data_IF_061940253455
#
_entry.id   IF_061940253455
#
_cell.length_a   1.000
_cell.length_b   1.000
_cell.length_c   1.000
_cell.angle_alpha   90.00
_cell.angle_beta   90.00
_cell.angle_gamma   90.00
#
_symmetry.space_group_name_H-M   'P 1'
#
loop_
_entity.id
_entity.type
_entity.pdbx_description
1 polymer ?
#
# COMPACT_ATOMS: atom_id res chain seq x y z
N UNK A 1 4.60 -28.65 1.24
CA UNK A 1 5.10 -28.65 -0.62
C UNK A 1 5.50 -27.63 -1.48
N UNK A 2 4.40 -27.01 -1.46
CA UNK A 2 5.23 -25.23 -2.22
C UNK A 2 6.30 -25.01 -2.45
N UNK A 3 7.13 -24.89 -1.08
CA UNK A 3 8.40 -24.36 -1.04
C UNK A 3 9.27 -25.35 -1.75
N UNK A 4 9.18 -26.58 -1.99
CA UNK A 4 10.30 -27.42 -2.69
C UNK A 4 9.71 -26.91 -4.02
N UNK A 5 8.37 -27.43 -4.46
CA UNK A 5 8.48 -26.81 -6.47
C UNK A 5 8.74 -25.54 -6.15
N UNK A 6 8.73 -24.67 -5.85
CA UNK A 6 9.38 -22.95 -6.39
C UNK A 6 11.18 -23.47 -6.34
N UNK A 7 11.85 -24.19 -5.50
CA UNK A 7 12.96 -24.13 -5.35
C UNK A 7 13.25 -25.29 -6.30
N UNK A 8 12.47 -26.25 -7.17
CA UNK A 8 12.85 -26.81 -7.99
C UNK A 8 12.71 -26.29 -9.34
N UNK A 9 11.73 -25.21 -9.39
CA UNK A 9 11.54 -24.29 -10.40
C UNK A 9 12.55 -23.07 -10.33
N UNK A 10 13.32 -22.73 -9.42
CA UNK A 10 14.05 -21.55 -9.46
C UNK A 10 15.62 -22.40 -9.75
N UNK A 11 16.05 -23.62 -9.14
CA UNK A 11 17.40 -24.29 -9.61
C UNK A 11 17.28 -24.78 -11.11
N UNK A 12 16.05 -24.83 -11.82
CA UNK A 12 16.19 -26.07 -13.33
C UNK A 12 15.99 -24.66 -13.86
N UNK A 13 15.62 -23.26 -13.73
CA UNK A 13 15.07 -22.44 -14.44
C UNK A 13 16.60 -21.76 -14.73
N UNK A 14 17.32 -21.91 -14.33
CA UNK A 14 19.05 -20.86 -13.71
C UNK A 14 18.86 -19.93 -13.67
N UNK A 15 17.76 -18.89 -13.39
CA UNK A 15 17.82 -17.54 -13.33
C UNK A 15 18.06 -17.22 -12.11
N UNK A 16 18.58 -18.28 -11.10
CA UNK A 16 18.68 -17.92 -9.60
C UNK A 16 19.17 -19.54 -9.27
N UNK A 17 20.16 -20.42 -10.16
CA UNK A 17 20.58 -21.68 -9.26
C UNK A 17 21.83 -21.11 -8.78
N UNK A 18 21.93 -21.74 -7.27
CA UNK A 18 23.18 -22.11 -6.66
C UNK A 18 24.25 -22.45 -7.05
N UNK A 19 23.99 -23.38 -7.85
CA UNK A 19 25.04 -24.19 -8.59
C UNK A 19 25.95 -22.95 -10.03
N UNK A 20 25.51 -22.26 -10.18
CA UNK A 20 26.04 -21.30 -11.53
C UNK A 20 26.77 -19.64 -10.37
N UNK A 21 26.86 -19.82 -9.65
CA UNK A 21 27.38 -18.94 -8.57
C UNK A 21 28.94 -19.13 -9.07
N UNK A 22 29.11 -18.05 -9.83
CA UNK A 22 30.74 -18.15 -10.33
C UNK A 22 31.63 -17.15 -8.85
N UNK A 23 32.68 -17.61 -8.88
CA UNK A 23 32.85 -17.19 -7.84
C UNK A 23 33.66 -15.56 -8.28
N UNK A 24 33.27 -14.16 -8.10
CA UNK A 24 33.28 -12.90 -8.80
C UNK A 24 34.77 -12.40 -7.97
N UNK A 25 35.62 -13.88 -7.70
CA UNK A 25 36.84 -12.89 -6.86
C UNK A 25 37.99 -12.10 -7.78
N UNK A 26 37.50 -12.10 -9.02
CA UNK A 26 38.85 -11.25 -9.71
C UNK A 26 38.92 -10.55 -10.60
N UNK A 27 37.34 -9.53 -11.09
CA UNK A 27 36.97 -9.12 -12.18
C UNK A 27 36.92 -7.74 -12.64
N UNK A 28 36.88 -6.70 -11.13
CA UNK A 28 36.21 -5.71 -10.68
C UNK A 28 37.61 -5.14 -9.75
N UNK A 29 37.91 -3.91 -10.10
CA UNK A 29 38.46 -2.87 -9.18
C UNK A 29 37.30 -2.86 -8.53
N UNK A 30 37.61 -2.67 -6.88
CA UNK A 30 36.81 -1.66 -5.73
C UNK A 30 36.01 -0.68 -6.29
N UNK A 31 36.87 -0.10 -7.21
CA UNK A 31 36.17 1.48 -8.11
C UNK A 31 34.92 1.25 -8.68
N UNK A 32 35.10 -0.03 -9.76
CA UNK A 32 34.43 -0.41 -10.57
C UNK A 32 33.07 -1.07 -9.56
N UNK A 33 33.40 -2.02 -8.95
CA UNK A 33 32.34 -2.44 -8.07
C UNK A 33 31.65 -1.16 -7.13
N UNK A 34 32.26 -0.45 -6.87
CA UNK A 34 31.75 0.77 -5.78
C UNK A 34 30.68 1.14 -7.61
N UNK A 35 31.02 1.56 -8.25
CA UNK A 35 30.07 2.42 -9.72
C UNK A 35 28.77 1.54 -9.77
N UNK A 36 29.47 0.18 -9.68
CA UNK A 36 28.12 -0.94 -10.38
C UNK A 36 26.92 -1.30 -8.98
N UNK A 37 27.48 -1.44 -7.83
CA UNK A 37 26.43 -1.22 -6.55
C UNK A 37 25.97 0.31 -6.66
N UNK A 38 26.06 1.21 -6.64
CA UNK A 38 25.26 2.68 -7.04
C UNK A 38 24.44 2.21 -8.13
N UNK A 39 24.66 2.26 -9.43
CA UNK A 39 23.56 1.94 -10.38
C UNK A 39 22.32 0.49 -9.95
N UNK A 40 22.94 -0.32 -9.07
CA UNK A 40 22.21 -1.60 -8.49
C UNK A 40 20.86 -1.74 -7.43
N UNK A 41 21.57 -0.39 -6.51
CA UNK A 41 20.69 0.09 -5.91
C UNK A 41 19.38 0.61 -6.22
N UNK A 42 18.28 -0.06 -6.29
CA UNK A 42 16.90 0.57 -6.69
C UNK A 42 16.68 2.05 -5.26
N UNK A 43 16.37 2.40 -6.06
CA UNK A 43 15.13 3.97 -5.31
C UNK A 43 14.21 3.78 -4.36
N UNK A 44 14.00 3.32 -3.91
CA UNK A 44 12.45 3.13 -3.42
C UNK A 44 12.49 2.21 -2.23
N UNK A 45 10.48 1.71 -2.31
CA UNK A 45 10.54 0.57 -1.24
C UNK A 45 10.94 -0.41 -1.39
N UNK A 46 11.36 -1.58 -0.73
CA UNK A 46 11.97 -2.60 -1.15
C UNK A 46 10.77 -3.95 -1.93
N UNK A 47 10.64 -5.14 -2.06
CA UNK A 47 9.34 -5.87 -2.79
C UNK A 47 8.38 -5.59 -1.93
N UNK A 48 8.44 -6.19 -0.45
CA UNK A 48 7.71 -6.57 0.47
C UNK A 48 7.06 -4.95 0.94
N UNK A 49 7.56 -3.95 1.36
CA UNK A 49 7.27 -2.42 1.47
C UNK A 49 6.16 -2.19 0.49
N UNK A 50 6.51 -2.34 -0.95
CA UNK A 50 5.53 -2.18 -1.90
C UNK A 50 4.54 -2.96 -2.65
N UNK A 51 4.26 -4.16 -1.74
CA UNK A 51 3.26 -5.23 -1.56
C UNK A 51 1.86 -4.90 -0.35
N UNK A 52 2.98 -4.39 0.80
CA UNK A 52 2.05 -4.00 1.87
C UNK A 52 1.60 -2.70 1.41
N UNK A 53 1.64 -1.90 0.45
CA UNK A 53 1.42 -0.10 0.59
C UNK A 53 -0.07 -0.68 -0.57
N UNK A 54 0.32 -1.65 -0.85
CA UNK A 54 -0.76 -1.78 -2.37
C UNK A 54 -1.81 -2.91 -1.45
N UNK A 55 -2.19 -3.63 -0.79
CA UNK A 55 -2.67 -4.58 0.25
C UNK A 55 -3.53 -3.16 1.14
N UNK A 56 -3.13 -2.19 1.85
CA UNK A 56 -3.38 -1.66 2.62
C UNK A 56 -4.34 -0.51 1.93
N UNK A 57 -3.72 0.01 0.61
CA UNK A 57 -4.24 1.10 -0.84
C UNK A 57 -5.62 0.12 -0.81
N UNK A 58 -5.54 -1.02 -1.30
CA UNK A 58 -7.34 -1.83 -1.32
C UNK A 58 -8.23 -2.31 -0.14
N UNK A 59 -7.53 -2.20 1.08
CA UNK A 59 -8.56 -1.96 2.53
C UNK A 59 -9.03 -0.54 2.61
N UNK A 60 -8.48 0.26 2.34
CA UNK A 60 -9.00 1.77 2.47
C UNK A 60 -10.08 1.54 1.35
N UNK A 61 -9.93 1.58 -0.24
CA UNK A 61 -10.15 1.53 -0.78
C UNK A 61 -11.74 0.73 -0.48
N UNK A 62 -11.89 -0.41 -0.12
CA UNK A 62 -12.74 -1.45 -0.17
C UNK A 62 -13.79 -0.79 0.95
N UNK A 63 -13.24 -0.29 2.30
CA UNK A 63 -13.78 0.52 3.45
C UNK A 63 -14.43 1.28 2.67
N UNK A 64 -13.80 2.39 2.00
CA UNK A 64 -14.76 3.67 1.54
C UNK A 64 -15.85 3.32 0.46
N UNK A 65 -15.90 2.28 -0.08
CA UNK A 65 -17.20 1.64 -1.22
C UNK A 65 -18.17 1.29 -0.59
N UNK A 66 -17.73 0.86 0.98
CA UNK A 66 -18.71 0.14 2.11
C UNK A 66 -19.57 1.43 2.66
N UNK A 67 -18.97 2.45 2.73
CA UNK A 67 -19.80 3.54 3.25
C UNK A 67 -20.98 4.06 2.28
N UNK A 68 -21.89 4.45 3.63
CA UNK A 68 -23.02 5.07 2.29
C UNK A 68 -22.39 6.40 1.64
N UNK A 69 -22.65 7.34 0.62
CA UNK A 69 -22.85 7.78 0.18
C UNK A 69 -22.17 9.03 0.41
N UNK A 70 -23.23 10.13 1.26
CA UNK A 70 -22.91 10.74 1.77
C UNK A 70 -22.02 11.09 2.85
N UNK A 71 -21.90 9.67 3.78
CA UNK A 71 -20.48 9.61 4.48
C UNK A 71 -19.48 9.52 3.88
N UNK A 72 -19.15 8.74 3.00
CA UNK A 72 -18.02 8.97 1.81
C UNK A 72 -17.86 10.84 1.56
N UNK A 73 -18.68 10.95 0.73
CA UNK A 73 -18.74 12.20 -0.06
C UNK A 73 -17.98 13.45 0.96
N UNK A 74 -18.44 13.42 2.75
CA UNK A 74 -18.06 14.47 3.75
C UNK A 74 -16.39 13.96 3.60
N UNK A 75 -15.99 12.84 3.93
CA UNK A 75 -14.91 12.71 3.83
C UNK A 75 -13.86 12.78 2.76
N UNK A 76 -14.50 13.05 1.86
CA UNK A 76 -13.48 12.91 0.64
C UNK A 76 -13.44 14.62 0.30
N UNK A 77 -14.16 15.60 0.67
CA UNK A 77 -14.71 17.00 0.83
C UNK A 77 -13.09 17.24 1.95
N UNK A 78 -13.69 16.52 3.18
CA UNK A 78 -12.49 17.08 4.45
C UNK A 78 -11.20 16.64 4.41
N UNK A 79 -10.61 15.53 3.69
CA UNK A 79 -9.62 14.54 3.56
C UNK A 79 -8.77 15.07 2.36
N UNK A 80 -9.39 14.51 1.57
CA UNK A 80 -8.37 14.83 0.17
C UNK A 80 -8.33 15.94 -0.28
N UNK A 81 -9.84 16.49 -0.43
CA UNK A 81 -9.81 18.23 -0.80
C UNK A 81 -9.24 19.30 0.19
N UNK A 82 -8.91 18.87 1.14
CA UNK A 82 -8.96 19.75 2.00
C UNK A 82 -9.80 20.36 3.21
N UNK A 83 -10.79 20.67 2.12
CA UNK A 83 -12.03 21.31 3.02
C UNK A 83 -11.91 22.31 3.98
N UNK A 84 -12.49 23.34 4.62
CA UNK A 84 -13.31 23.49 5.82
C UNK A 84 -14.37 23.27 5.98
N UNK A 85 -15.33 23.09 7.46
CA UNK A 85 -16.23 22.51 7.61
C UNK A 85 -17.26 23.44 7.15
N UNK A 86 -17.13 24.69 7.00
CA UNK A 86 -17.86 25.87 6.42
C UNK A 86 -18.02 25.96 5.03
N UNK A 87 -17.09 25.14 4.13
CA UNK A 87 -16.78 25.17 2.76
C UNK A 87 -17.47 23.55 2.63
N UNK A 88 -17.01 22.78 3.08
CA UNK A 88 -17.91 21.31 2.89
C UNK A 88 -19.31 21.68 3.36
N UNK A 89 -19.99 22.25 4.23
CA UNK A 89 -21.16 22.88 4.43
C UNK A 89 -22.21 23.36 3.25
N UNK A 90 -21.62 24.19 2.93
CA UNK A 90 -21.51 25.36 1.46
C UNK A 90 -21.75 24.33 0.46
N UNK A 91 -20.70 23.33 0.21
CA UNK A 91 -20.74 22.56 -1.24
C UNK A 91 -21.97 21.54 -0.94
N UNK A 92 -22.34 21.04 0.28
CA UNK A 92 -23.17 19.71 0.22
C UNK A 92 -24.65 20.51 1.03
N UNK A 93 -24.55 21.45 0.62
CA UNK A 93 -25.93 22.48 1.20
C UNK A 93 -26.62 22.15 2.59
N UNK A 94 -26.08 21.78 3.71
CA UNK A 94 -26.35 21.63 5.20
C UNK A 94 -25.17 22.50 6.20
N UNK A 95 -25.98 22.41 7.02
CA UNK A 95 -25.19 22.85 8.09
C UNK A 95 -23.75 22.11 8.41
N UNK A 96 -22.94 23.45 8.82
CA UNK A 96 -21.84 23.08 9.68
C UNK A 96 -21.96 21.87 10.17
N UNK A 97 -22.88 22.01 11.36
CA UNK A 97 -23.15 20.82 12.37
C UNK A 97 -23.40 19.38 12.03
N UNK A 98 -24.06 19.79 10.72
CA UNK A 98 -24.43 18.16 10.17
C UNK A 98 -23.57 17.62 9.74
N UNK A 99 -22.42 18.72 8.85
CA UNK A 99 -20.96 18.19 8.52
C UNK A 99 -20.10 17.60 9.26
N UNK A 100 -20.12 18.41 10.71
CA UNK A 100 -19.48 17.70 12.07
C UNK A 100 -19.79 16.29 12.63
N UNK A 101 -21.07 16.25 12.81
CA UNK A 101 -21.85 14.90 13.30
C UNK A 101 -21.95 13.80 11.98
N UNK A 102 -21.85 14.15 10.80
CA UNK A 102 -21.69 12.85 9.47
C UNK A 102 -20.07 12.78 9.48
N UNK A 103 -19.47 13.67 9.93
CA UNK A 103 -17.64 13.27 9.62
C UNK A 103 -17.57 12.21 10.90
N UNK A 104 -18.08 12.59 11.66
CA UNK A 104 -18.00 11.75 13.25
C UNK A 104 -18.20 10.04 12.90
N UNK A 105 -19.59 10.37 12.40
CA UNK A 105 -20.30 8.86 12.35
C UNK A 105 -19.35 8.18 11.04
N UNK A 106 -18.98 9.11 9.99
CA UNK A 106 -18.06 8.26 8.52
C UNK A 106 -17.38 8.03 9.19
N UNK A 107 -16.32 8.60 10.32
CA UNK A 107 -14.81 7.98 10.54
C UNK A 107 -15.01 6.43 11.44
N UNK A 108 -16.22 6.93 12.47
CA UNK A 108 -15.92 5.60 13.20
C UNK A 108 -16.61 4.29 12.29
N UNK A 109 -17.41 4.39 11.04
CA UNK A 109 -18.10 3.45 10.64
C UNK A 109 -16.43 3.09 9.41
N UNK A 110 -16.15 3.69 9.25
CA UNK A 110 -14.74 3.49 8.40
C UNK A 110 -13.77 2.70 9.04
N UNK A 111 -13.26 3.15 10.31
CA UNK A 111 -12.20 2.79 11.03
C UNK A 111 -12.74 1.36 11.54
N UNK A 112 -14.03 1.06 12.04
CA UNK A 112 -14.69 -0.39 11.99
C UNK A 112 -14.74 -1.21 10.73
N UNK A 113 -14.78 -0.93 9.50
CA UNK A 113 -14.68 -1.51 8.22
C UNK A 113 -13.36 -1.59 7.80
N UNK A 114 -12.22 -1.28 8.54
CA UNK A 114 -10.86 -1.29 8.23
C UNK A 114 -10.33 -2.68 8.57
N UNK A 115 -10.84 -2.51 10.47
CA UNK A 115 -10.40 -3.39 11.17
C UNK A 115 -11.23 -4.74 10.81
N UNK A 116 -12.41 -4.97 10.35
CA UNK A 116 -12.72 -5.86 9.55
C UNK A 116 -12.07 -6.27 8.61
N UNK A 117 -11.81 -5.54 7.86
CA UNK A 117 -10.63 -6.22 6.40
C UNK A 117 -9.32 -6.68 6.58
N UNK A 118 -9.02 -6.02 7.63
CA UNK A 118 -7.64 -6.37 8.03
C UNK A 118 -7.71 -7.48 8.69
N UNK A 119 -8.59 -8.09 9.98
CA UNK A 119 -8.94 -9.25 10.07
C UNK A 119 -8.83 -10.12 9.13
N UNK A 120 -10.05 -9.98 8.23
CA UNK A 120 -10.16 -11.03 6.61
C UNK A 120 -8.99 -11.56 5.96
N UNK A 121 -7.77 -10.56 5.99
CA UNK A 121 -6.85 -10.95 5.39
C UNK A 121 -5.65 -11.66 5.99
N UNK A 122 -5.54 -12.29 6.85
CA UNK A 122 -4.94 -13.46 7.98
C UNK A 122 -5.25 -14.61 8.01
N UNK A 123 -5.84 -15.39 6.50
CA UNK A 123 -6.59 -16.16 6.53
C UNK A 123 -5.94 -16.72 5.08
#
# INVERSE_FOLDING_TARGET
EKIVDLHRQHVSAQARSVTREERFETMLSDQSALDLAQRLVAKGPGPTRRLQQVEQKQIIQTALERLDARDREVLILRYLEQLSIEEAAASLEISPAAVKSRQRRALEKFSALISENSAGGSA
#
